data_IF_808187263729
#
_entry.id   IF_808187263729
#
_cell.length_a   1.000
_cell.length_b   1.000
_cell.length_c   1.000
_cell.angle_alpha   90.00
_cell.angle_beta   90.00
_cell.angle_gamma   90.00
#
_symmetry.space_group_name_H-M   'P 1'
#
loop_
_entity.id
_entity.type
_entity.pdbx_description
1 polymer ?
#
# COMPACT_ATOMS: atom_id res chain seq x y z
N UNK A 1 30.26 -8.73 2.99
CA UNK A 1 29.26 -9.53 1.87
C UNK A 1 27.99 -8.86 2.00
N UNK A 2 27.11 -8.08 0.79
CA UNK A 2 26.10 -7.54 1.24
C UNK A 2 24.68 -8.63 1.29
N UNK A 3 23.92 -8.49 2.34
CA UNK A 3 22.80 -9.79 2.97
C UNK A 3 22.25 -9.49 1.93
N UNK A 4 21.89 -10.82 1.12
CA UNK A 4 20.89 -11.31 0.41
C UNK A 4 19.69 -10.71 0.55
N UNK A 5 18.68 -9.67 -0.26
CA UNK A 5 17.65 -9.61 0.22
C UNK A 5 16.66 -10.58 -0.55
N UNK A 6 15.74 -11.39 0.42
CA UNK A 6 14.35 -12.76 -0.39
C UNK A 6 13.50 -11.87 -0.33
N UNK A 7 12.66 -12.24 -1.59
CA UNK A 7 11.86 -10.99 -1.63
C UNK A 7 10.77 -12.16 -3.19
N UNK A 8 9.67 -12.37 -2.46
CA UNK A 8 8.49 -13.34 -2.98
C UNK A 8 7.87 -12.43 -3.73
N UNK A 9 7.10 -12.32 -5.19
CA UNK A 9 6.00 -12.28 -5.73
C UNK A 9 4.77 -12.80 -6.10
N UNK A 10 4.17 -13.48 -6.22
CA UNK A 10 2.90 -14.63 -6.48
C UNK A 10 1.86 -13.80 -6.73
N UNK A 11 1.50 -14.68 -8.17
CA UNK A 11 0.40 -14.02 -9.02
C UNK A 11 -1.02 -14.01 -8.58
N UNK A 12 -1.35 -14.72 -6.90
CA UNK A 12 -2.32 -14.96 -6.68
C UNK A 12 -2.33 -14.99 -4.88
N UNK A 13 -3.68 -14.16 -4.67
CA UNK A 13 -3.33 -13.93 -2.99
C UNK A 13 -3.33 -15.30 -2.16
N UNK A 14 -3.66 -16.33 -2.74
CA UNK A 14 -4.04 -17.58 -1.78
C UNK A 14 -2.90 -17.79 -1.51
N UNK A 15 -1.51 -18.01 -2.80
CA UNK A 15 -0.34 -17.93 -2.66
C UNK A 15 0.50 -17.31 -1.62
N UNK A 16 0.31 -15.66 -1.73
CA UNK A 16 0.69 -15.20 -0.83
C UNK A 16 0.41 -15.21 0.62
N UNK A 17 -0.69 -15.61 1.17
CA UNK A 17 -1.29 -16.02 2.22
C UNK A 17 -0.61 -17.12 2.93
N UNK A 18 -0.50 -18.35 2.22
CA UNK A 18 0.42 -19.39 2.19
C UNK A 18 1.81 -19.17 2.52
N UNK A 19 2.59 -18.13 1.95
CA UNK A 19 3.98 -17.65 2.39
C UNK A 19 4.35 -17.13 3.35
N UNK A 20 2.92 -15.95 3.95
CA UNK A 20 3.01 -15.35 4.73
C UNK A 20 2.63 -16.41 5.97
N UNK A 21 2.37 -17.24 6.18
CA UNK A 21 1.62 -18.12 7.02
C UNK A 21 2.87 -19.35 7.30
N UNK A 22 4.31 -18.91 6.42
CA UNK A 22 5.21 -19.81 6.36
C UNK A 22 6.37 -18.96 7.02
N UNK A 23 6.24 -17.90 6.71
CA UNK A 23 7.91 -17.20 7.42
C UNK A 23 6.94 -15.70 7.62
N UNK A 24 7.80 -14.73 8.67
CA UNK A 24 7.16 -13.58 8.66
C UNK A 24 8.04 -12.59 7.94
N UNK A 25 7.16 -12.11 7.00
CA UNK A 25 7.74 -11.24 5.64
C UNK A 25 7.34 -9.53 6.16
N UNK A 26 7.57 -9.14 5.98
CA UNK A 26 7.24 -7.38 5.26
C UNK A 26 6.63 -7.27 3.98
N UNK A 27 5.44 -6.86 4.58
CA UNK A 27 4.28 -6.91 3.35
C UNK A 27 4.54 -5.20 3.16
N UNK A 28 4.67 -5.45 1.39
CA UNK A 28 4.93 -4.27 0.17
C UNK A 28 3.99 -4.03 -0.58
N UNK A 29 3.38 -2.91 -0.67
CA UNK A 29 2.29 -2.49 -1.72
C UNK A 29 3.03 -1.55 -2.45
N UNK A 30 2.55 0.03 -2.40
CA UNK A 30 3.39 1.27 -3.10
C UNK A 30 4.79 1.41 -2.95
N UNK A 31 5.18 1.18 -1.85
CA UNK A 31 6.23 1.10 -0.81
C UNK A 31 6.99 2.57 -1.07
N UNK A 32 6.11 3.38 -0.88
CA UNK A 32 6.53 4.90 -1.13
C UNK A 32 6.81 5.18 0.48
N UNK A 33 6.36 4.88 1.53
CA UNK A 33 6.85 4.96 2.69
C UNK A 33 7.75 4.08 3.34
N UNK A 34 7.65 3.16 2.92
CA UNK A 34 8.97 2.01 3.25
C UNK A 34 10.16 2.09 2.55
N UNK A 35 10.08 2.92 1.48
CA UNK A 35 11.66 3.47 0.64
C UNK A 35 12.22 4.71 1.37
N UNK A 36 11.53 5.23 2.38
CA UNK A 36 11.54 6.65 3.17
C UNK A 36 12.33 5.82 4.34
N UNK A 37 11.51 5.19 5.21
CA UNK A 37 11.68 4.66 6.38
C UNK A 37 13.25 3.63 6.20
N UNK A 38 13.52 2.68 5.10
CA UNK A 38 14.86 1.91 5.27
C UNK A 38 15.80 3.01 4.19
N UNK A 39 15.80 3.90 3.96
CA UNK A 39 16.81 4.88 3.07
C UNK A 39 18.05 4.70 3.89
N UNK A 40 19.15 4.07 2.90
CA UNK A 40 20.01 4.18 3.70
C UNK A 40 21.32 5.20 2.68
N UNK A 41 22.43 5.53 3.32
CA UNK A 41 23.11 5.59 2.54
C UNK A 41 23.70 5.71 0.95
N UNK A 42 24.02 7.09 0.26
CA UNK A 42 23.59 7.08 -1.61
C UNK A 42 24.91 5.55 -1.61
N UNK A 43 24.33 4.65 -2.64
CA UNK A 43 25.30 3.62 -2.80
C UNK A 43 24.68 2.37 -1.90
N UNK A 44 24.38 2.37 -0.57
CA UNK A 44 23.93 0.82 -0.01
C UNK A 44 23.15 1.17 0.01
N UNK A 45 22.68 -0.40 -0.35
CA UNK A 45 21.40 -1.03 -0.40
C UNK A 45 20.49 -0.99 0.69
N UNK A 46 19.15 -0.81 0.79
CA UNK A 46 18.32 -0.67 2.38
C UNK A 46 18.26 -2.08 2.71
N UNK A 47 18.13 -2.16 3.96
CA UNK A 47 18.72 -2.75 5.17
C UNK A 47 16.63 -3.43 5.42
N UNK A 48 16.14 -4.15 4.81
CA UNK A 48 14.74 -4.14 5.30
C UNK A 48 15.22 -5.75 5.89
N UNK A 49 14.99 -6.01 7.15
CA UNK A 49 15.23 -7.03 8.00
C UNK A 49 14.68 -8.11 8.02
N UNK A 50 13.09 -8.15 6.74
CA UNK A 50 12.89 -9.93 6.82
C UNK A 50 12.72 -9.66 5.62
N UNK A 51 12.75 -11.00 5.00
CA UNK A 51 12.11 -11.38 3.72
C UNK A 51 10.63 -10.34 3.54
N UNK A 52 10.56 -9.86 1.85
CA UNK A 52 9.79 -8.88 1.32
C UNK A 52 8.75 -9.80 0.52
N UNK A 53 7.52 -9.44 0.84
CA UNK A 53 6.50 -9.93 -0.41
C UNK A 53 5.40 -8.83 -0.76
N UNK A 54 5.91 -8.73 -1.96
CA UNK A 54 4.89 -7.80 -2.57
C UNK A 54 3.60 -8.08 -3.44
N UNK A 55 2.86 -7.07 -2.82
CA UNK A 55 1.30 -7.62 -3.16
C UNK A 55 0.96 -6.47 -4.15
N UNK A 56 1.25 -5.20 -4.41
CA UNK A 56 0.85 -4.49 -5.44
C UNK A 56 -0.09 -5.11 -6.85
N UNK A 57 0.59 -5.90 -7.42
CA UNK A 57 0.10 -6.40 -8.71
C UNK A 57 -1.36 -7.35 -8.18
N UNK A 58 -1.45 -7.26 -7.08
CA UNK A 58 -2.75 -8.37 -6.77
C UNK A 58 -4.29 -8.14 -7.04
N UNK A 59 -4.53 -8.66 -8.12
CA UNK A 59 -5.90 -7.86 -9.04
C UNK A 59 -7.26 -7.88 -7.79
N UNK A 60 -7.14 -9.25 -6.97
CA UNK A 60 -7.97 -9.47 -5.42
C UNK A 60 -8.02 -7.87 -4.70
N UNK A 61 -6.85 -6.84 -4.56
CA UNK A 61 -7.03 -6.40 -3.44
C UNK A 61 -6.94 -4.75 -4.37
N UNK A 62 -6.85 -4.36 -5.38
CA UNK A 62 -7.48 -3.61 -6.41
C UNK A 62 -8.65 -3.21 -6.56
N UNK A 63 -9.54 -3.93 -6.24
CA UNK A 63 -11.24 -4.09 -6.50
C UNK A 63 -12.05 -2.85 -5.63
N UNK A 64 -12.63 -2.14 -6.19
CA UNK A 64 -13.44 -0.71 -5.78
C UNK A 64 -15.16 -1.31 -6.29
N UNK A 65 -16.04 -1.84 -5.02
CA UNK A 65 -16.80 -2.13 -5.66
C UNK A 65 -18.28 -1.36 -3.85
N UNK A 66 -19.25 -1.22 -4.49
CA UNK A 66 -20.27 -0.98 -3.88
C UNK A 66 -20.96 -2.54 -3.13
N UNK A 67 -21.31 -3.15 -2.02
CA UNK A 67 -22.46 -4.10 -1.71
C UNK A 67 -23.20 -3.42 -0.52
N UNK A 68 -25.05 -3.14 -0.89
CA UNK A 68 -25.57 -2.59 -0.25
C UNK A 68 -25.14 -1.14 0.36
N UNK A 69 -25.19 -1.32 1.72
CA UNK A 69 -24.58 0.93 1.91
C UNK A 69 -23.12 0.77 1.61
N UNK A 70 -22.36 -0.45 2.06
CA UNK A 70 -21.22 -0.40 2.12
C UNK A 70 -20.13 -0.14 0.91
N UNK A 71 -19.25 0.50 0.91
CA UNK A 71 -17.99 0.58 0.02
C UNK A 71 -16.91 -0.41 -0.15
N UNK A 72 -16.21 -1.12 -0.60
CA UNK A 72 -15.10 -2.01 -0.61
C UNK A 72 -14.53 -1.34 -1.30
N UNK A 73 -13.36 -0.81 -0.89
CA UNK A 73 -12.06 -0.30 -1.05
C UNK A 73 -10.49 -1.67 -0.81
N UNK A 74 -10.44 -1.85 -2.12
CA UNK A 74 -8.98 -3.07 -2.30
C UNK A 74 -7.56 -2.09 -1.71
N UNK A 75 -7.03 -3.11 -0.86
CA UNK A 75 -5.81 -2.48 0.24
C UNK A 75 -4.56 -1.73 -1.07
N UNK A 76 -4.38 -2.67 -2.11
CA UNK A 76 -3.76 -1.97 -3.27
C UNK A 76 -3.99 -1.53 -3.74
N UNK A 77 -5.27 -0.41 -4.07
CA UNK A 77 -5.62 0.60 -4.68
C UNK A 77 -4.78 1.82 -4.82
N UNK A 78 -4.44 2.58 -5.71
CA UNK A 78 -3.44 3.49 -5.55
C UNK A 78 -4.12 5.02 -5.41
N UNK A 79 -3.56 5.74 -5.05
CA UNK A 79 -4.46 7.32 -4.68
C UNK A 79 -4.65 7.52 -6.12
N UNK A 80 -4.23 7.42 -7.39
CA UNK A 80 -4.33 8.19 -8.42
C UNK A 80 -5.48 7.29 -9.00
N UNK A 81 -5.65 5.70 -9.18
CA UNK A 81 -7.48 5.01 -9.06
C UNK A 81 -7.99 5.44 -8.53
N UNK A 82 -8.36 5.72 -7.16
CA UNK A 82 -8.95 6.38 -6.31
C UNK A 82 -9.37 7.64 -6.84
N UNK A 83 -8.84 8.69 -7.34
CA UNK A 83 -8.83 10.16 -7.43
C UNK A 83 -9.95 9.76 -9.02
N UNK A 84 -9.70 8.86 -9.69
CA UNK A 84 -10.76 8.50 -11.10
C UNK A 84 -11.71 7.63 -11.02
N UNK A 85 -12.11 7.29 -9.85
CA UNK A 85 -13.23 5.67 -9.54
C UNK A 85 -14.19 6.72 -8.96
N UNK A 86 -15.35 7.01 -9.83
CA UNK A 86 -16.49 7.33 -9.37
C UNK A 86 -17.86 7.08 -7.90
N UNK A 87 -17.26 5.93 -7.55
CA UNK A 87 -17.89 4.95 -6.25
C UNK A 87 -16.89 5.90 -4.95
N UNK A 88 -15.74 6.79 -5.13
CA UNK A 88 -14.80 7.17 -3.70
C UNK A 88 -15.95 8.65 -3.40
N UNK A 89 -15.84 8.50 -2.13
CA UNK A 89 -16.96 10.09 -1.83
C UNK A 89 -15.38 11.01 -2.08
N UNK A 90 -16.75 12.03 -2.09
CA UNK A 90 -15.71 13.54 -2.01
C UNK A 90 -14.70 13.92 -1.34
N UNK A 91 -14.97 13.98 0.00
CA UNK A 91 -13.93 14.05 1.03
C UNK A 91 -12.89 13.49 1.03
N UNK A 92 -12.48 12.04 0.58
CA UNK A 92 -11.95 10.83 0.05
C UNK A 92 -10.93 11.39 -0.97
N UNK A 93 -11.82 11.56 -1.67
CA UNK A 93 -10.86 12.21 -2.84
C UNK A 93 -10.10 14.03 -2.74
N UNK A 94 -11.12 14.59 -1.57
CA UNK A 94 -10.37 15.92 -1.40
C UNK A 94 -8.81 15.71 -0.60
N UNK A 95 -9.30 14.61 0.68
CA UNK A 95 -7.60 14.48 1.53
C UNK A 95 -7.00 13.55 0.73
N UNK A 96 -7.14 12.58 -0.57
CA UNK A 96 -6.23 12.33 -1.50
C UNK A 96 -5.46 13.28 -2.39
N UNK A 97 -5.88 14.07 -2.40
CA UNK A 97 -5.22 15.35 -3.36
C UNK A 97 -4.54 16.08 -2.58
N UNK A 98 -4.40 16.20 -1.15
CA UNK A 98 -3.55 16.77 -0.26
C UNK A 98 -2.44 15.87 -0.29
N UNK A 99 -2.18 14.70 -0.67
CA UNK A 99 -0.95 13.65 -0.42
C UNK A 99 -0.03 14.02 -1.28
N UNK A 100 1.20 14.95 -1.15
CA UNK A 100 2.27 14.64 -1.88
C UNK A 100 1.83 14.99 -3.24
N UNK A 101 3.32 14.76 -4.04
CA UNK A 101 3.49 14.50 -5.34
C UNK A 101 2.35 13.89 -6.60
N UNK A 102 1.78 13.85 -7.53
CA UNK A 102 1.36 12.65 -8.60
C UNK A 102 2.39 11.40 -8.39
N UNK A 103 3.73 11.84 -8.74
CA UNK A 103 4.35 10.47 -8.74
C UNK A 103 4.48 9.74 -7.27
N UNK A 104 4.22 10.31 -6.43
CA UNK A 104 3.85 9.62 -5.17
C UNK A 104 2.23 8.74 -4.92
N UNK A 105 1.55 9.70 -5.79
CA UNK A 105 -0.53 9.15 -5.53
C UNK A 105 -0.36 8.18 -6.37
N UNK A 106 0.93 7.74 -7.68
CA UNK A 106 0.64 6.79 -8.45
C UNK A 106 1.05 5.34 -8.27
N UNK A 107 1.95 5.62 -6.85
CA UNK A 107 2.17 4.30 -6.38
C UNK A 107 1.61 4.21 -4.98
N UNK A 108 1.51 4.94 -4.01
CA UNK A 108 0.72 4.67 -3.09
C UNK A 108 -0.21 4.77 -2.73
N UNK A 109 -0.62 3.63 -1.81
CA UNK A 109 -2.42 2.93 -1.70
C UNK A 109 -2.79 3.03 -0.60
N UNK A 110 -3.96 3.03 -0.51
CA UNK A 110 -4.98 3.45 0.80
C UNK A 110 -4.96 2.34 2.03
N UNK A 111 -4.53 1.56 1.21
CA UNK A 111 -4.32 0.36 2.66
C UNK A 111 -2.56 0.33 3.23
N UNK A 112 -1.82 0.61 1.96
CA UNK A 112 -0.68 0.86 2.65
C UNK A 112 -0.19 2.20 3.79
N UNK A 113 -0.92 3.30 3.53
CA UNK A 113 -1.26 4.26 4.38
C UNK A 113 -1.73 4.05 5.69
N UNK A 114 -2.70 3.38 5.72
CA UNK A 114 -3.31 2.97 6.66
C UNK A 114 -2.65 2.19 7.78
N UNK A 115 -1.61 0.97 7.01
CA UNK A 115 -1.34 -0.26 7.88
C UNK A 115 0.14 0.39 8.37
N UNK A 116 0.51 1.72 7.54
CA UNK A 116 1.46 2.29 8.13
C UNK A 116 1.66 3.40 9.16
N UNK A 117 0.45 3.85 9.43
CA UNK A 117 -0.13 4.22 10.51
C UNK A 117 0.63 5.58 11.27
N UNK A 118 1.49 6.37 10.13
CA UNK A 118 1.81 7.72 10.21
C UNK A 118 1.55 8.68 11.20
N UNK A 119 1.35 9.28 11.88
CA UNK A 119 0.85 10.39 12.64
C UNK A 119 0.24 11.27 11.76
N UNK A 120 0.87 11.66 10.17
CA UNK A 120 0.61 12.57 9.73
C UNK A 120 -0.06 11.78 8.28
N UNK A 121 -0.56 10.75 8.55
CA UNK A 121 -1.22 10.13 7.29
C UNK A 121 -2.61 11.05 7.58
N UNK A 122 -2.98 11.60 6.02
CA UNK A 122 -3.61 12.24 5.44
C UNK A 122 -5.09 11.52 5.38
N UNK A 123 -5.24 10.31 5.33
CA UNK A 123 -6.44 9.69 5.03
C UNK A 123 -7.15 9.16 6.53
N UNK A 124 -6.13 9.20 7.42
CA UNK A 124 -6.43 8.45 8.65
C UNK A 124 -7.64 9.51 9.20
N UNK A 125 -7.62 10.45 9.34
CA UNK A 125 -8.77 11.34 9.88
C UNK A 125 -10.27 10.78 9.23
N UNK A 126 -10.21 10.77 7.93
CA UNK A 126 -11.49 10.68 7.23
C UNK A 126 -11.81 9.08 7.81
N UNK A 127 -11.04 8.35 7.78
CA UNK A 127 -11.66 7.37 8.11
C UNK A 127 -11.78 6.83 9.46
N UNK A 128 -11.73 7.58 10.34
CA UNK A 128 -12.15 7.12 11.12
C UNK A 128 -13.90 7.87 12.07
N UNK A 129 -14.42 8.69 10.48
CA UNK A 129 -15.71 8.64 10.62
C UNK A 129 -16.47 8.44 9.66
N UNK A 130 -16.05 7.33 8.97
CA UNK A 130 -16.88 6.35 7.77
C UNK A 130 -17.46 4.77 8.92
#
# INVERSE_FOLDING_TARGET
>A
MAEKIIAYRFNQLDQTLKQLNKENCAIIAGGTDVMVMYKSRRGVPPKIPKPIVFIDHLSELKRVYQKHKDLHIGACCTYSELLENPLIPGPLKQAIKTIAAPAIRNRGTLGGNVCNASPAGDTLPLLYVY
#
